data_IF_675200716279
#
_entry.id   IF_675200716279
#
_cell.length_a   1.000
_cell.length_b   1.000
_cell.length_c   1.000
_cell.angle_alpha   90.00
_cell.angle_beta   90.00
_cell.angle_gamma   90.00
#
_symmetry.space_group_name_H-M   'P 1'
#
loop_
_entity.id
_entity.type
_entity.pdbx_description
1 polymer ?
#
# COMPACT_ATOMS: atom_id res chain seq x y z
N UNK A 1 -19.92 -16.40 31.01
CA UNK A 1 -20.33 -17.15 29.97
C UNK A 1 -20.44 -15.88 29.10
N UNK A 2 -19.14 -16.46 27.77
CA UNK A 2 -19.89 -15.40 26.65
C UNK A 2 -20.92 -15.58 26.09
N UNK A 3 -21.92 -13.95 25.96
CA UNK A 3 -23.67 -14.08 25.40
C UNK A 3 -23.73 -14.91 24.42
N UNK A 4 -24.84 -15.49 23.96
CA UNK A 4 -24.97 -15.88 22.05
C UNK A 4 -25.91 -14.78 21.96
N UNK A 5 -25.67 -14.66 20.68
CA UNK A 5 -25.64 -14.09 19.66
C UNK A 5 -26.74 -14.48 18.19
N UNK A 6 -27.55 -13.76 17.37
CA UNK A 6 -27.69 -14.48 16.40
C UNK A 6 -26.77 -13.58 15.51
N UNK A 7 -26.11 -13.92 14.60
CA UNK A 7 -25.31 -13.05 13.31
C UNK A 7 -25.87 -12.81 12.59
N UNK A 8 -27.68 -13.13 12.31
CA UNK A 8 -28.45 -12.87 11.13
C UNK A 8 -29.41 -11.72 11.44
N UNK A 9 -29.93 -11.40 10.74
CA UNK A 9 -31.08 -10.33 11.11
C UNK A 9 -32.34 -10.88 10.94
N UNK A 10 -33.08 -10.06 11.66
CA UNK A 10 -34.82 -10.89 12.03
C UNK A 10 -35.38 -10.12 10.88
N UNK A 11 -35.86 -11.11 9.95
CA UNK A 11 -36.56 -10.16 8.72
C UNK A 11 -37.74 -11.49 8.00
N UNK A 12 -38.89 -10.85 7.58
CA UNK A 12 -40.31 -11.73 7.17
C UNK A 12 -40.72 -13.01 8.49
N UNK A 13 -40.60 -12.34 9.28
CA UNK A 13 -41.29 -12.94 10.91
C UNK A 13 -39.94 -14.66 11.14
N UNK A 14 -38.82 -14.38 10.76
CA UNK A 14 -37.58 -15.04 11.12
C UNK A 14 -36.46 -15.03 10.88
N UNK A 15 -35.73 -15.35 12.05
CA UNK A 15 -34.07 -15.08 11.74
C UNK A 15 -33.45 -15.89 10.90
N UNK A 16 -32.48 -14.82 10.02
CA UNK A 16 -31.69 -15.69 9.09
C UNK A 16 -30.68 -16.55 9.09
N UNK A 17 -30.28 -16.33 10.23
CA UNK A 17 -28.75 -17.21 10.75
C UNK A 17 -29.63 -18.70 11.42
N UNK A 18 -30.97 -18.89 12.01
CA UNK A 18 -30.83 -20.01 12.14
C UNK A 18 -32.66 -20.38 11.77
N UNK A 19 -33.15 -19.68 11.11
CA UNK A 19 -34.76 -19.57 10.80
C UNK A 19 -35.98 -19.80 12.07
N UNK A 20 -35.09 -19.56 13.48
CA UNK A 20 -36.26 -19.51 14.41
C UNK A 20 -37.13 -17.56 14.18
N UNK A 21 -38.71 -18.16 14.21
CA UNK A 21 -39.32 -17.25 14.04
C UNK A 21 -39.86 -16.93 15.17
N UNK A 22 -39.57 -17.04 17.00
CA UNK A 22 -39.70 -15.85 17.92
C UNK A 22 -38.20 -14.99 17.62
N UNK A 23 -38.49 -14.00 17.68
CA UNK A 23 -37.76 -12.45 17.62
C UNK A 23 -37.15 -12.51 18.83
N UNK A 24 -37.50 -13.46 20.32
CA UNK A 24 -36.91 -12.86 21.64
C UNK A 24 -35.98 -14.33 21.78
N UNK A 25 -35.94 -15.55 21.34
CA UNK A 25 -35.03 -16.35 21.65
C UNK A 25 -33.67 -16.20 21.32
N UNK A 26 -32.95 -16.58 22.34
CA UNK A 26 -31.76 -16.71 22.84
C UNK A 26 -30.74 -16.82 21.31
N UNK A 27 -29.38 -16.28 20.99
CA UNK A 27 -28.79 -16.65 20.41
C UNK A 27 -28.17 -18.07 20.00
N UNK A 28 -28.45 -18.24 17.97
CA UNK A 28 -27.33 -19.53 18.35
C UNK A 28 -26.58 -19.98 17.78
N UNK A 29 -25.53 -18.51 18.02
CA UNK A 29 -24.61 -18.66 17.80
C UNK A 29 -23.31 -17.92 19.17
N UNK A 30 -22.50 -18.59 19.72
CA UNK A 30 -21.55 -18.23 20.77
C UNK A 30 -20.54 -16.88 20.77
N UNK A 31 -20.76 -15.80 21.10
CA UNK A 31 -20.28 -14.93 20.81
C UNK A 31 -18.65 -15.15 21.59
N UNK A 32 -17.64 -15.07 20.60
CA UNK A 32 -16.20 -14.87 20.78
C UNK A 32 -15.82 -13.75 21.00
N UNK A 33 -14.56 -13.49 21.95
CA UNK A 33 -14.34 -11.97 22.36
C UNK A 33 -13.25 -12.05 21.45
N UNK A 34 -12.66 -12.48 20.56
CA UNK A 34 -11.36 -12.53 19.33
C UNK A 34 -12.33 -12.53 18.33
N UNK A 35 -12.43 -11.19 17.52
CA UNK A 35 -12.72 -11.55 15.81
C UNK A 35 -11.02 -11.00 15.95
N UNK A 36 -10.42 -12.64 15.26
CA UNK A 36 -9.67 -12.20 13.80
C UNK A 36 -9.74 -11.27 12.71
N UNK A 37 -9.38 -10.19 13.27
CA UNK A 37 -9.76 -9.05 11.78
C UNK A 37 -8.78 -9.81 11.07
N UNK A 38 -8.74 -10.73 9.93
CA UNK A 38 -7.89 -11.15 9.64
C UNK A 38 -7.14 -10.43 8.08
N UNK A 39 -8.41 -9.49 7.60
CA UNK A 39 -8.53 -8.27 6.47
C UNK A 39 -8.95 -7.08 7.20
N UNK A 40 -8.59 -6.61 8.32
CA UNK A 40 -8.61 -5.43 8.64
C UNK A 40 -7.40 -4.72 8.46
N UNK A 41 -6.99 -3.98 7.27
CA UNK A 41 -6.28 -2.87 6.80
C UNK A 41 -6.52 -1.76 7.53
N UNK A 42 -5.89 -0.99 8.45
CA UNK A 42 -6.16 0.25 9.52
C UNK A 42 -6.44 1.00 8.38
N UNK A 43 -7.41 2.08 7.90
CA UNK A 43 -7.13 3.01 6.77
C UNK A 43 -6.60 3.87 7.07
N UNK A 44 -5.74 4.40 8.50
CA UNK A 44 -4.89 5.10 8.86
C UNK A 44 -3.46 4.89 9.35
N UNK A 45 -3.08 3.49 8.79
CA UNK A 45 -1.88 2.98 8.84
C UNK A 45 -0.78 3.91 7.83
N UNK A 46 0.50 4.80 8.65
CA UNK A 46 1.21 5.68 7.63
C UNK A 46 2.19 4.58 6.64
N UNK A 47 2.46 3.54 7.60
CA UNK A 47 3.36 2.32 6.51
C UNK A 47 2.64 1.56 5.26
N UNK A 48 1.70 1.37 5.62
CA UNK A 48 0.89 1.29 4.44
C UNK A 48 0.47 2.23 3.46
N UNK A 49 0.12 3.63 3.85
CA UNK A 49 0.04 4.72 2.68
C UNK A 49 1.38 4.69 2.04
N UNK A 50 2.69 4.99 3.15
CA UNK A 50 3.89 5.14 2.76
C UNK A 50 4.38 4.11 1.32
N UNK A 51 4.02 2.96 1.47
CA UNK A 51 4.25 1.31 0.35
C UNK A 51 3.39 1.52 -0.58
N UNK A 52 2.23 1.99 0.08
CA UNK A 52 1.28 2.71 -1.82
C UNK A 52 1.95 3.39 -2.82
N UNK A 53 2.66 4.61 -2.22
CA UNK A 53 2.89 5.35 -2.82
C UNK A 53 4.25 5.09 -3.13
N UNK A 54 5.01 4.44 -2.40
CA UNK A 54 6.40 3.49 -3.03
C UNK A 54 5.78 2.93 -4.11
N UNK A 55 4.95 1.69 -4.11
CA UNK A 55 4.48 0.56 -5.63
C UNK A 55 4.04 1.50 -6.70
N UNK A 56 3.44 2.77 -6.21
CA UNK A 56 2.61 3.85 -7.30
C UNK A 56 4.20 4.34 -8.19
N UNK A 57 4.93 5.08 -7.46
CA UNK A 57 6.63 5.26 -8.12
C UNK A 57 7.48 4.46 -8.59
N UNK A 58 7.09 3.35 -8.47
CA UNK A 58 8.14 2.59 -9.11
C UNK A 58 7.02 1.50 -10.46
N UNK A 59 6.27 1.78 -10.39
CA UNK A 59 5.25 1.33 -11.32
C UNK A 59 5.64 1.97 -12.60
N UNK A 60 5.46 3.51 -12.44
CA UNK A 60 5.64 4.49 -13.31
C UNK A 60 6.73 5.05 -14.01
N UNK A 61 8.23 4.21 -13.09
CA UNK A 61 9.49 4.77 -13.04
C UNK A 61 10.19 4.52 -14.38
N UNK A 62 9.84 3.37 -15.54
CA UNK A 62 10.04 3.63 -16.86
C UNK A 62 9.62 4.18 -17.51
N UNK A 63 8.22 4.79 -17.22
CA UNK A 63 7.41 5.68 -18.07
C UNK A 63 8.20 7.04 -17.91
N UNK A 64 8.53 7.00 -16.24
CA UNK A 64 9.19 8.77 -16.21
C UNK A 64 10.86 9.03 -17.06
N UNK A 65 10.86 8.15 -16.92
CA UNK A 65 12.57 7.65 -17.88
C UNK A 65 12.39 8.04 -19.42
N UNK A 66 11.25 7.59 -19.59
CA UNK A 66 10.93 7.58 -21.65
C UNK A 66 10.50 9.24 -21.38
N UNK A 67 9.81 9.90 -20.54
CA UNK A 67 9.55 10.77 -20.52
C UNK A 67 10.72 11.86 -20.72
N UNK A 68 11.61 11.77 -19.61
CA UNK A 68 12.58 12.00 -19.24
C UNK A 68 13.73 12.18 -20.65
N UNK A 69 13.75 11.38 -21.06
CA UNK A 69 14.46 11.12 -22.56
C UNK A 69 14.10 11.92 -23.74
N UNK A 70 12.48 11.97 -23.83
CA UNK A 70 11.50 12.78 -25.00
C UNK A 70 12.11 14.19 -24.77
N UNK A 71 11.90 14.82 -23.67
CA UNK A 71 11.73 15.89 -23.35
C UNK A 71 13.71 16.79 -23.70
N UNK A 72 14.47 15.74 -23.21
CA UNK A 72 16.04 16.12 -23.67
C UNK A 72 16.68 16.32 -24.79
N UNK A 73 16.29 14.92 -25.92
CA UNK A 73 16.11 14.87 -27.16
C UNK A 73 15.41 16.23 -27.75
N UNK A 74 14.56 16.66 -27.54
CA UNK A 74 13.62 17.98 -28.09
C UNK A 74 14.64 19.15 -27.39
N UNK A 75 14.76 19.37 -26.36
CA UNK A 75 15.49 20.28 -26.57
C UNK A 75 17.14 20.08 -26.99
N UNK A 76 17.52 19.06 -27.19
CA UNK A 76 18.52 19.04 -27.34
C UNK A 76 18.63 19.72 -29.35
N UNK A 77 17.53 18.87 -29.95
CA UNK A 77 17.41 19.32 -31.41
C UNK A 77 17.21 21.08 -31.25
N UNK A 78 16.50 21.26 -30.59
CA UNK A 78 15.96 23.20 -30.44
C UNK A 78 17.03 24.00 -30.16
N UNK A 79 18.13 23.66 -29.49
CA UNK A 79 19.56 24.37 -29.22
C UNK A 79 20.27 24.58 -30.52
N UNK A 80 19.77 23.46 -31.42
CA UNK A 80 20.51 23.51 -33.03
C UNK A 80 19.42 24.38 -33.80
N UNK A 81 18.77 24.71 -33.19
CA UNK A 81 17.78 25.54 -34.27
C UNK A 81 17.37 26.71 -33.36
N UNK A 82 17.72 27.60 -32.69
CA UNK A 82 17.67 28.79 -32.33
C UNK A 82 16.21 29.51 -32.28
N UNK A 83 15.39 28.62 -31.55
CA UNK A 83 13.85 28.79 -31.36
C UNK A 83 13.20 28.91 -30.14
N UNK A 84 12.43 29.77 -29.93
CA UNK A 84 11.45 30.02 -28.69
C UNK A 84 12.06 29.74 -27.11
N UNK A 85 12.48 30.83 -26.12
CA UNK A 85 13.02 30.75 -24.95
C UNK A 85 11.86 30.16 -23.77
N UNK A 86 10.69 30.53 -23.90
CA UNK A 86 10.05 30.30 -23.05
C UNK A 86 9.29 28.93 -22.92
N UNK A 87 9.75 27.92 -23.94
CA UNK A 87 9.28 26.38 -23.84
C UNK A 87 10.06 25.79 -23.35
N UNK A 88 11.33 26.29 -23.53
CA UNK A 88 12.79 25.46 -23.04
C UNK A 88 12.60 26.35 -21.50
N UNK A 89 12.21 26.94 -20.85
CA UNK A 89 12.45 27.22 -19.15
C UNK A 89 11.20 25.98 -18.64
N UNK A 90 10.21 26.00 -19.43
CA UNK A 90 9.31 24.71 -18.79
C UNK A 90 10.11 23.75 -19.07
N UNK A 91 10.30 23.13 -19.98
CA UNK A 91 11.09 21.65 -20.22
C UNK A 91 12.47 21.29 -19.46
N UNK A 92 13.15 22.39 -19.17
CA UNK A 92 14.50 22.31 -18.07
C UNK A 92 13.68 21.92 -16.89
N UNK A 93 12.37 23.15 -16.56
CA UNK A 93 12.40 22.73 -15.28
C UNK A 93 11.52 21.08 -15.15
N UNK A 94 10.98 20.77 -16.18
CA UNK A 94 10.13 19.01 -15.92
C UNK A 94 11.75 18.46 -15.76
N UNK A 95 12.68 18.33 -16.70
CA UNK A 95 13.86 17.81 -16.34
C UNK A 95 14.64 17.64 -15.24
N UNK A 96 14.40 18.62 -14.58
CA UNK A 96 15.04 19.02 -13.32
C UNK A 96 14.22 17.92 -12.00
N UNK A 97 13.09 18.32 -12.37
CA UNK A 97 11.49 17.70 -11.22
C UNK A 97 11.82 15.47 -12.02
N UNK A 98 11.89 15.64 -13.27
CA UNK A 98 11.91 14.08 -13.77
C UNK A 98 13.16 13.30 -13.53
N UNK A 99 14.39 14.14 -13.40
CA UNK A 99 15.73 13.72 -12.62
C UNK A 99 15.60 13.49 -11.08
N UNK A 100 15.27 14.80 -10.13
CA UNK A 100 15.30 14.21 -9.16
C UNK A 100 14.32 12.94 -8.48
N UNK A 101 13.29 13.10 -9.41
CA UNK A 101 12.30 11.67 -9.14
C UNK A 101 12.64 10.40 -9.36
N UNK A 102 13.48 10.87 -10.25
CA UNK A 102 14.25 9.14 -10.39
C UNK A 102 15.27 8.60 -9.05
N UNK A 103 15.83 9.99 -9.07
CA UNK A 103 16.82 9.59 -8.22
C UNK A 103 16.10 9.47 -6.90
N UNK A 104 14.87 9.87 -6.28
CA UNK A 104 14.15 9.89 -5.08
C UNK A 104 13.75 8.75 -5.58
N UNK A 105 13.49 7.89 -6.39
CA UNK A 105 12.81 6.44 -6.54
C UNK A 105 14.38 5.08 -6.85
N UNK A 106 15.11 5.49 -7.09
CA UNK A 106 16.44 4.96 -6.85
C UNK A 106 16.72 5.03 -5.46
N UNK A 107 16.89 5.89 -4.66
CA UNK A 107 16.97 5.62 -3.27
C UNK A 107 15.88 4.78 -2.56
N UNK A 108 15.13 5.13 -2.73
CA UNK A 108 13.94 3.92 -2.05
C UNK A 108 14.13 2.63 -2.33
N UNK A 109 14.80 2.52 -3.60
CA UNK A 109 14.80 0.92 -3.89
C UNK A 109 15.91 0.46 -3.11
N UNK A 110 16.85 1.21 -2.79
CA UNK A 110 18.49 0.47 -2.49
C UNK A 110 17.94 0.31 -0.59
N UNK A 111 16.81 1.71 -0.23
CA UNK A 111 16.39 1.53 1.19
C UNK A 111 16.00 -0.02 1.33
N UNK A 112 14.65 -0.22 0.66
CA UNK A 112 14.13 -1.09 0.26
C UNK A 112 14.83 -2.64 0.01
N UNK A 113 15.73 -2.61 -0.61
CA UNK A 113 16.35 -3.54 -0.56
C UNK A 113 17.58 -4.34 0.53
N UNK A 114 17.59 -3.16 1.08
CA UNK A 114 18.91 -2.85 2.11
C UNK A 114 18.10 -3.60 3.51
N UNK A 115 16.86 -3.22 3.65
CA UNK A 115 15.68 -3.60 4.78
C UNK A 115 15.33 -5.03 4.77
N UNK A 116 15.29 -5.35 3.42
CA UNK A 116 14.76 -7.00 2.93
C UNK A 116 15.87 -7.54 2.98
N UNK A 117 16.98 -7.14 2.96
CA UNK A 117 18.29 -8.21 3.48
C UNK A 117 18.81 -8.55 5.10
N UNK A 118 18.17 -7.23 5.72
CA UNK A 118 18.21 -7.38 7.07
C UNK A 118 16.83 -7.85 7.74
N UNK A 119 16.33 -8.51 7.48
CA UNK A 119 15.21 -8.81 7.88
C UNK A 119 15.34 -10.40 7.68
N UNK A 120 15.84 -10.65 6.07
CA UNK A 120 15.80 -12.16 6.14
C UNK A 120 16.97 -12.96 6.60
N UNK A 121 18.01 -12.19 7.59
CA UNK A 121 19.23 -12.01 7.97
C UNK A 121 19.07 -12.78 9.26
N UNK A 122 17.93 -12.32 10.19
CA UNK A 122 17.80 -12.16 11.17
C UNK A 122 16.67 -13.34 11.31
N UNK A 123 17.67 -14.63 11.65
CA UNK A 123 17.11 -15.89 11.96
C UNK A 123 16.52 -15.67 13.28
N UNK A 124 15.05 -16.60 13.45
CA UNK A 124 14.46 -16.40 14.66
C UNK A 124 15.33 -17.15 15.85
N UNK A 125 15.63 -16.38 16.88
CA UNK A 125 16.26 -16.78 17.88
C UNK A 125 15.45 -17.67 18.82
N UNK A 126 16.28 -18.56 18.66
CA UNK A 126 16.05 -20.30 19.91
C UNK A 126 16.28 -19.32 21.16
N UNK A 127 14.38 -19.73 21.54
CA UNK A 127 13.93 -19.22 22.62
C UNK A 127 13.71 -19.99 23.70
N UNK A 128 15.59 -20.78 23.96
CA UNK A 128 14.98 -21.48 25.19
C UNK A 128 14.38 -21.39 26.26
N UNK A 129 13.27 -22.36 26.46
CA UNK A 129 12.49 -22.11 27.49
C UNK A 129 13.09 -23.13 28.74
N UNK A 130 13.24 -22.44 29.85
CA UNK A 130 13.81 -23.86 31.12
C UNK A 130 12.92 -24.34 31.43
N UNK A 131 13.18 -25.71 31.50
CA UNK A 131 11.88 -26.87 32.64
C UNK A 131 11.37 -26.74 33.68
N UNK A 132 10.34 -27.56 34.12
CA UNK A 132 9.65 -27.31 34.92
C UNK A 132 10.03 -27.38 36.47
#
# INVERSE_FOLDING_TARGET
MLPFCHPGAFRSNRWTCCLQTDQAVQGCSRTHSAVTLGDWSDPLDPDAEAQLVYKQLLLHKDKLREKYQEISNTEAAREQSNTAKRASDKNQQRLTAAAHLLEVIQGLEQAHRAFEHQEGGEKPGTGTLPPP
#
